data_IF_733471718656
#
_entry.id   IF_733471718656
#
_cell.length_a   1.000
_cell.length_b   1.000
_cell.length_c   1.000
_cell.angle_alpha   90.00
_cell.angle_beta   90.00
_cell.angle_gamma   90.00
#
_symmetry.space_group_name_H-M   'P 1'
#
loop_
_entity.id
_entity.type
_entity.pdbx_description
1 polymer ?
#
# COMPACT_ATOMS: atom_id res chain seq x y z
N UNK A 1 47.26 8.64 -33.45
CA UNK A 1 46.75 7.91 -32.18
C UNK A 1 47.36 9.15 -31.37
N UNK A 2 45.72 9.68 -30.41
CA UNK A 2 46.28 10.48 -29.73
C UNK A 2 46.76 9.58 -28.46
N UNK A 3 47.86 9.63 -27.09
CA UNK A 3 47.94 8.83 -26.32
C UNK A 3 46.70 9.69 -25.23
N UNK A 4 46.03 8.66 -24.69
CA UNK A 4 45.27 8.89 -23.90
C UNK A 4 46.07 9.02 -22.64
N UNK A 5 46.26 10.64 -22.23
CA UNK A 5 46.75 10.83 -20.87
C UNK A 5 45.80 10.33 -19.55
N UNK A 6 46.47 9.23 -19.03
CA UNK A 6 46.55 8.65 -18.07
C UNK A 6 46.41 9.78 -16.71
N UNK A 7 45.08 10.37 -16.59
CA UNK A 7 45.04 11.23 -15.53
C UNK A 7 45.16 10.59 -14.12
N UNK A 8 45.33 11.11 -13.08
CA UNK A 8 45.54 11.03 -11.66
C UNK A 8 44.52 10.06 -10.89
N UNK A 9 44.59 8.98 -10.65
CA UNK A 9 43.24 8.40 -9.64
C UNK A 9 43.62 9.71 -8.21
N UNK A 10 42.58 10.49 -7.95
CA UNK A 10 42.27 10.98 -6.83
C UNK A 10 42.20 10.30 -5.71
N UNK A 11 42.09 10.45 -4.58
CA UNK A 11 42.11 9.64 -3.42
C UNK A 11 40.64 9.41 -3.26
N UNK A 12 39.32 9.77 -3.85
CA UNK A 12 38.20 9.90 -3.50
C UNK A 12 38.15 8.42 -4.81
N UNK A 13 38.09 8.46 -5.69
CA UNK A 13 38.37 7.07 -6.27
C UNK A 13 38.21 6.03 -5.98
N UNK A 14 40.12 5.89 -5.21
CA UNK A 14 40.07 4.91 -4.69
C UNK A 14 39.38 4.24 -3.70
N UNK A 15 38.88 5.38 -2.75
CA UNK A 15 37.90 5.31 -1.67
C UNK A 15 36.54 5.30 -1.46
N UNK A 16 35.77 5.38 -2.51
CA UNK A 16 34.48 5.70 -2.71
C UNK A 16 33.71 4.35 -2.59
N UNK A 17 34.01 3.05 -2.92
CA UNK A 17 33.24 1.81 -2.69
C UNK A 17 33.12 2.04 -1.02
N UNK A 18 34.72 1.97 -0.48
CA UNK A 18 34.20 1.59 0.94
C UNK A 18 33.48 2.78 1.42
N UNK A 19 33.29 4.01 1.24
CA UNK A 19 32.51 5.03 1.79
C UNK A 19 31.07 4.22 1.14
N UNK A 20 30.62 4.10 0.65
CA UNK A 20 29.47 3.80 -0.46
C UNK A 20 28.82 2.74 0.54
N UNK A 21 29.55 1.66 0.82
CA UNK A 21 29.34 0.59 1.72
C UNK A 21 29.65 0.96 3.30
N UNK A 22 30.22 1.95 3.91
CA UNK A 22 29.79 2.55 5.04
C UNK A 22 28.36 3.02 5.34
N UNK A 23 28.30 3.94 4.23
CA UNK A 23 26.91 4.69 3.99
C UNK A 23 25.81 3.60 3.98
N UNK A 24 26.27 2.71 3.57
CA UNK A 24 25.04 1.37 2.62
C UNK A 24 24.88 0.88 4.84
N UNK A 25 25.79 0.49 5.17
CA UNK A 25 25.52 -0.07 6.29
C UNK A 25 25.23 0.79 7.62
N UNK A 26 24.84 2.35 7.54
CA UNK A 26 24.71 2.57 8.17
C UNK A 26 23.04 2.74 8.11
N UNK A 27 22.74 3.40 6.64
CA UNK A 27 21.32 2.72 6.78
C UNK A 27 20.49 1.58 6.58
N UNK A 28 21.93 0.48 6.17
CA UNK A 28 21.01 -0.87 7.42
C UNK A 28 20.35 -0.66 8.43
N UNK A 29 21.81 -0.22 8.95
CA UNK A 29 21.60 -0.04 10.89
C UNK A 29 19.99 0.84 11.15
N UNK A 30 20.17 1.92 10.37
CA UNK A 30 19.02 2.65 10.52
C UNK A 30 17.63 2.22 10.50
N UNK A 31 17.76 1.31 9.07
CA UNK A 31 16.49 0.85 9.01
C UNK A 31 15.67 -0.34 9.68
N UNK A 32 17.00 -1.43 10.35
CA UNK A 32 16.74 -2.16 11.42
C UNK A 32 16.40 -1.97 12.90
N UNK A 33 16.78 -0.56 13.10
CA UNK A 33 16.77 -0.07 14.06
C UNK A 33 14.85 0.41 13.80
N UNK A 34 14.70 1.40 12.85
CA UNK A 34 12.90 1.34 12.64
C UNK A 34 12.48 0.24 13.21
N UNK A 35 12.83 -0.78 12.32
CA UNK A 35 11.95 -2.02 12.74
C UNK A 35 11.87 -2.41 14.15
N UNK A 36 12.65 -2.38 14.62
CA UNK A 36 13.46 -2.82 16.33
C UNK A 36 12.16 -2.19 17.26
N UNK A 37 11.91 -0.99 16.72
CA UNK A 37 11.54 -0.08 18.27
C UNK A 37 9.69 0.01 17.65
N UNK A 38 9.20 -0.25 16.68
CA UNK A 38 8.29 0.34 16.22
C UNK A 38 7.88 1.29 15.74
N UNK A 39 8.97 2.43 15.89
CA UNK A 39 8.29 4.10 16.29
C UNK A 39 8.97 4.62 14.84
N UNK A 40 7.38 4.16 14.55
CA UNK A 40 7.18 5.01 13.12
C UNK A 40 5.86 5.69 13.25
N UNK A 41 5.03 6.89 13.34
CA UNK A 41 3.81 7.32 12.97
C UNK A 41 3.14 7.13 12.08
N UNK A 42 3.36 6.20 11.00
CA UNK A 42 3.35 5.95 9.79
C UNK A 42 3.22 4.04 9.95
N UNK A 43 3.00 3.72 11.37
CA UNK A 43 3.05 2.49 11.10
C UNK A 43 1.50 1.36 10.43
N UNK A 44 0.64 2.49 11.13
CA UNK A 44 -0.92 2.36 10.65
C UNK A 44 -1.51 2.88 9.33
N UNK A 45 -0.66 3.65 8.73
CA UNK A 45 -0.91 4.57 7.37
C UNK A 45 -0.81 3.67 6.20
N UNK A 46 -2.13 3.53 5.75
CA UNK A 46 -1.94 2.76 3.93
C UNK A 46 -1.42 3.17 2.93
N UNK A 47 -0.24 4.32 3.08
CA UNK A 47 0.98 4.71 2.47
C UNK A 47 2.39 3.77 2.89
N UNK A 48 2.05 3.24 4.09
CA UNK A 48 3.44 2.17 4.45
C UNK A 48 3.57 0.54 4.02
N UNK A 49 2.43 0.28 3.67
CA UNK A 49 2.36 -1.44 3.41
C UNK A 49 2.12 -1.95 1.74
N UNK A 50 2.92 -1.35 1.49
CA UNK A 50 3.09 -2.47 -0.08
C UNK A 50 3.27 -3.94 -0.26
N UNK A 51 1.82 -4.34 -0.78
CA UNK A 51 1.29 -5.79 -0.73
C UNK A 51 2.03 -6.18 0.63
N UNK A 52 1.81 -5.94 1.77
CA UNK A 52 2.22 -6.42 2.85
C UNK A 52 3.68 -6.29 3.89
N UNK A 53 4.03 -5.93 2.67
CA UNK A 53 5.72 -5.29 3.45
C UNK A 53 5.72 -3.86 3.77
N UNK A 54 6.11 -3.75 5.12
CA UNK A 54 6.85 -2.86 5.48
C UNK A 54 7.72 -1.81 5.25
N UNK A 55 7.85 -0.49 5.00
CA UNK A 55 8.94 0.82 4.02
C UNK A 55 10.27 0.23 4.81
N UNK A 56 10.54 0.16 6.38
CA UNK A 56 11.73 0.01 6.49
C UNK A 56 12.40 -1.75 6.21
N UNK A 57 11.28 -2.46 6.07
CA UNK A 57 12.10 -3.73 5.49
C UNK A 57 12.54 -3.20 4.02
N UNK A 58 11.63 -2.69 2.94
CA UNK A 58 11.92 -2.44 1.79
C UNK A 58 13.49 -1.69 1.53
N UNK A 59 13.58 -0.60 3.01
CA UNK A 59 14.54 0.36 2.49
C UNK A 59 15.59 -0.82 3.75
N UNK A 60 15.76 -2.11 4.53
CA UNK A 60 16.99 -2.18 4.52
C UNK A 60 17.22 -3.42 3.43
N UNK A 61 16.63 -3.78 2.81
CA UNK A 61 16.65 -4.91 1.64
C UNK A 61 17.60 -3.96 0.50
N UNK A 62 17.24 -2.61 0.07
CA UNK A 62 17.55 -1.89 -1.01
C UNK A 62 19.30 -1.35 -0.40
N UNK A 63 19.07 -0.78 1.30
CA UNK A 63 20.53 -0.23 1.72
C UNK A 63 21.67 -1.66 1.44
N UNK A 64 20.96 -3.12 1.74
CA UNK A 64 22.03 -4.14 1.72
C UNK A 64 22.15 -4.76 0.02
N UNK A 65 21.38 -4.27 -0.78
CA UNK A 65 21.69 -4.60 -1.76
C UNK A 65 22.81 -3.34 -2.62
N UNK A 66 22.68 -2.11 -2.55
CA UNK A 66 23.57 -1.52 -2.32
C UNK A 66 25.08 -1.55 -2.03
N UNK A 67 25.03 -2.21 -0.47
CA UNK A 67 26.21 -2.74 0.04
C UNK A 67 27.08 -3.54 -0.69
N UNK A 68 26.34 -4.59 -1.24
CA UNK A 68 26.95 -6.19 -1.77
C UNK A 68 27.31 -5.06 -2.80
N UNK A 69 26.33 -4.17 -3.97
CA UNK A 69 27.54 -3.58 -5.05
C UNK A 69 28.30 -2.76 -4.82
N UNK A 70 28.60 -2.11 -3.63
CA UNK A 70 29.87 -1.47 -3.19
C UNK A 70 30.99 -2.49 -3.31
N UNK A 71 30.94 -3.35 -2.33
CA UNK A 71 31.77 -4.12 -1.76
C UNK A 71 32.16 -5.72 -2.72
N UNK A 72 31.19 -6.32 -3.89
CA UNK A 72 31.33 -7.17 -4.22
C UNK A 72 32.64 -7.36 -5.22
N UNK A 73 32.83 -6.39 -6.06
CA UNK A 73 34.17 -6.44 -7.13
C UNK A 73 35.23 -6.65 -6.05
N UNK A 74 35.36 -6.34 -4.87
CA UNK A 74 36.46 -6.36 -3.86
C UNK A 74 36.85 -7.55 -3.38
N UNK A 75 35.80 -8.23 -2.85
CA UNK A 75 35.83 -9.11 -2.52
C UNK A 75 35.89 -10.42 -3.20
N UNK A 76 35.09 -10.47 -4.28
CA UNK A 76 35.70 -10.98 -5.52
C UNK A 76 37.11 -10.97 -6.30
N UNK A 77 37.76 -9.81 -6.02
CA UNK A 77 38.78 -9.70 -7.13
C UNK A 77 38.52 -9.42 -8.48
N UNK A 78 37.14 -9.58 -8.59
CA UNK A 78 36.93 -9.76 -10.08
C UNK A 78 36.57 -8.16 -10.81
N UNK A 79 37.66 -7.75 -11.43
CA UNK A 79 37.99 -6.45 -12.47
C UNK A 79 36.53 -6.83 -13.57
N UNK A 80 35.49 -7.71 -13.88
CA UNK A 80 34.89 -7.58 -14.89
C UNK A 80 33.41 -6.98 -14.65
N UNK A 81 33.05 -7.53 -12.69
CA UNK A 81 31.49 -6.88 -12.02
C UNK A 81 32.04 -5.32 -11.85
N UNK A 82 33.42 -4.55 -12.24
CA UNK A 82 33.50 -3.25 -11.94
C UNK A 82 32.43 -2.09 -12.44
N UNK A 83 32.66 -2.57 -13.71
CA UNK A 83 31.92 -1.75 -14.53
C UNK A 83 29.88 -1.87 -14.37
N UNK A 84 29.65 -3.07 -14.30
CA UNK A 84 28.07 -3.51 -14.07
C UNK A 84 27.58 -3.17 -12.35
N UNK A 85 28.32 -3.08 -11.30
CA UNK A 85 28.31 -2.84 -10.23
C UNK A 85 28.28 -1.50 -9.99
N UNK A 86 29.37 -0.63 -10.77
CA UNK A 86 28.87 1.35 -10.58
C UNK A 86 27.79 1.28 -11.24
N UNK A 87 27.19 0.67 -12.50
CA UNK A 87 25.88 1.14 -12.97
C UNK A 87 24.91 0.43 -11.96
N UNK A 88 24.80 -0.55 -11.44
CA UNK A 88 23.79 -0.73 -10.48
C UNK A 88 23.72 0.30 -8.89
N UNK A 89 24.89 0.70 -8.71
CA UNK A 89 24.96 1.44 -7.72
C UNK A 89 24.23 2.84 -8.24
N UNK A 90 24.68 3.23 -9.44
CA UNK A 90 24.23 4.40 -9.46
C UNK A 90 22.58 4.28 -10.08
N UNK A 91 22.07 3.43 -10.69
CA UNK A 91 20.55 2.89 -10.36
C UNK A 91 19.95 2.89 -9.54
N UNK A 92 20.63 2.26 -8.62
CA UNK A 92 19.74 1.81 -6.82
C UNK A 92 19.71 3.48 -6.40
N UNK A 93 20.79 3.99 -6.57
CA UNK A 93 20.58 5.19 -5.43
C UNK A 93 20.15 6.43 -6.25
N UNK A 94 19.71 6.37 -7.89
CA UNK A 94 18.65 7.13 -8.29
C UNK A 94 17.24 7.00 -7.66
N UNK A 95 17.37 5.49 -8.02
CA UNK A 95 15.67 5.51 -7.29
C UNK A 95 15.60 5.77 -5.86
N UNK A 96 16.73 5.16 -5.05
CA UNK A 96 16.61 5.80 -3.79
C UNK A 96 16.08 6.88 -3.24
N UNK A 97 16.69 7.90 -3.63
CA UNK A 97 16.73 9.39 -4.08
C UNK A 97 15.27 10.25 -4.16
N UNK A 98 14.83 9.46 -5.50
CA UNK A 98 13.56 9.94 -5.76
C UNK A 98 12.07 9.26 -4.97
N UNK A 99 12.32 8.49 -4.29
CA UNK A 99 11.85 7.40 -3.46
C UNK A 99 11.38 8.18 -2.32
N UNK A 100 12.88 8.38 -2.01
CA UNK A 100 13.09 9.63 -0.10
C UNK A 100 12.95 10.95 -0.61
N UNK A 101 12.96 11.11 -1.73
CA UNK A 101 12.42 12.58 -2.15
C UNK A 101 10.89 13.00 -1.53
N UNK A 102 9.95 11.47 -2.42
CA UNK A 102 8.45 11.38 -2.22
C UNK A 102 7.90 11.28 -0.95
N UNK A 103 9.06 10.31 -0.22
CA UNK A 103 8.57 10.61 1.69
C UNK A 103 8.93 11.31 2.17
N UNK A 104 10.00 12.37 1.41
CA UNK A 104 9.88 13.83 2.28
C UNK A 104 8.26 14.96 1.97
N UNK A 105 8.16 14.82 0.58
CA UNK A 105 7.21 15.58 0.18
C UNK A 105 5.63 15.12 1.07
N UNK A 106 5.54 14.01 1.63
CA UNK A 106 4.32 12.91 2.38
C UNK A 106 4.43 13.58 3.77
N UNK A 107 5.75 13.91 3.88
CA UNK A 107 6.32 14.07 5.25
C UNK A 107 6.08 15.93 5.80
N UNK A 108 5.82 16.51 4.65
CA UNK A 108 6.33 18.04 4.92
C UNK A 108 4.96 18.27 4.44
N UNK A 109 4.28 17.63 3.11
CA UNK A 109 3.29 18.48 2.74
C UNK A 109 1.45 18.21 3.15
N UNK A 110 1.73 17.06 3.53
CA UNK A 110 0.50 15.91 3.64
C UNK A 110 0.50 16.24 5.55
N UNK A 111 1.13 15.09 6.01
CA UNK A 111 0.99 15.02 7.67
C UNK A 111 2.03 16.00 8.51
N UNK A 112 2.46 17.10 8.29
CA UNK A 112 3.14 17.92 9.01
C UNK A 112 3.71 17.41 10.20
N UNK A 113 4.14 16.12 10.74
CA UNK A 113 4.97 15.47 11.56
C UNK A 113 6.23 15.27 10.81
N UNK A 114 7.30 15.56 11.64
CA UNK A 114 8.73 15.34 11.70
C UNK A 114 9.33 14.06 11.99
N UNK A 115 9.58 13.26 10.97
CA UNK A 115 9.70 11.70 11.05
C UNK A 115 11.78 12.31 11.05
N UNK A 116 12.47 12.14 11.85
CA UNK A 116 13.93 12.42 12.14
C UNK A 116 14.39 11.27 11.58
N UNK A 117 14.33 10.00 11.93
CA UNK A 117 15.16 8.65 11.08
C UNK A 117 14.90 8.61 9.26
N UNK A 118 13.26 9.02 9.08
CA UNK A 118 13.61 9.59 7.31
C UNK A 118 14.01 10.44 6.85
N UNK A 119 14.18 11.46 7.36
CA UNK A 119 15.14 12.44 6.91
C UNK A 119 16.46 11.57 7.04
N UNK A 120 16.82 10.92 7.33
CA UNK A 120 18.46 10.88 7.55
C UNK A 120 18.73 9.68 6.73
N UNK A 121 17.89 9.13 6.62
CA UNK A 121 17.60 8.07 5.26
C UNK A 121 17.53 8.65 4.04
N UNK A 122 16.67 9.84 3.74
CA UNK A 122 16.99 10.55 2.76
C UNK A 122 18.37 11.47 2.68
N UNK A 123 19.10 11.86 3.59
CA UNK A 123 20.52 12.38 3.25
C UNK A 123 21.18 11.37 3.00
N UNK A 124 21.09 9.92 3.51
CA UNK A 124 21.63 8.84 3.39
C UNK A 124 22.25 8.71 1.73
N UNK A 125 20.74 8.21 0.99
CA UNK A 125 20.62 8.41 0.13
C UNK A 125 21.13 9.22 -0.93
N UNK A 126 20.66 10.81 -0.91
CA UNK A 126 22.02 11.31 -1.68
C UNK A 126 22.70 11.33 -1.69
N UNK A 127 23.58 10.81 -0.72
CA UNK A 127 25.17 10.79 -0.29
C UNK A 127 25.67 9.13 -1.24
N UNK A 128 24.80 8.52 -1.16
CA UNK A 128 24.96 7.30 -2.46
C UNK A 128 25.05 7.84 -3.50
N UNK A 129 23.93 8.74 -4.05
CA UNK A 129 23.46 9.12 -5.15
C UNK A 129 24.94 10.05 -5.57
N UNK A 130 25.27 11.02 -5.15
CA UNK A 130 26.66 12.15 -5.23
C UNK A 130 27.78 11.07 -5.04
N UNK A 131 28.20 9.97 -4.27
CA UNK A 131 29.15 9.13 -4.41
C UNK A 131 29.01 8.40 -5.62
N UNK A 132 27.83 7.99 -5.80
CA UNK A 132 27.91 7.23 -7.38
C UNK A 132 28.31 7.79 -8.85
N UNK A 133 27.64 9.17 -8.42
CA UNK A 133 28.26 10.02 -9.53
C UNK A 133 29.78 9.87 -9.91
N UNK A 134 30.27 10.91 -8.61
CA UNK A 134 31.94 11.21 -8.68
C UNK A 134 32.57 10.14 -8.21
N UNK A 135 32.41 8.30 -7.97
CA UNK A 135 33.44 7.83 -7.32
C UNK A 135 33.89 6.97 -8.79
N UNK A 136 33.02 6.96 -9.84
CA UNK A 136 33.06 6.27 -10.54
C UNK A 136 34.02 7.29 -11.90
N UNK A 137 34.78 7.02 -12.97
CA UNK A 137 35.14 7.64 -14.40
C UNK A 137 33.97 6.95 -15.36
N UNK A 138 33.24 7.86 -15.37
CA UNK A 138 32.43 7.82 -16.70
C UNK A 138 32.87 8.07 -18.08
N UNK A 139 32.45 7.06 -18.79
CA UNK A 139 33.70 7.22 -20.10
C UNK A 139 32.63 7.72 -20.98
N UNK A 140 31.31 8.12 -20.63
CA UNK A 140 30.49 9.14 -21.79
C UNK A 140 29.50 9.50 -20.65
N UNK A 141 28.87 10.74 -20.92
CA UNK A 141 27.65 11.34 -20.09
C UNK A 141 26.49 10.40 -21.00
N UNK A 142 26.12 10.01 -21.92
CA UNK A 142 25.47 8.68 -22.09
C UNK A 142 24.87 7.33 -21.55
N UNK A 143 25.98 6.66 -21.28
CA UNK A 143 25.93 5.68 -20.19
C UNK A 143 25.23 6.12 -19.17
N UNK A 144 25.28 7.65 -18.61
CA UNK A 144 24.55 7.99 -17.07
C UNK A 144 23.47 8.38 -17.46
N UNK A 145 23.12 9.61 -18.80
CA UNK A 145 21.65 9.47 -19.23
C UNK A 145 20.39 8.32 -18.76
N UNK A 146 20.76 7.60 -20.30
CA UNK A 146 19.82 6.95 -20.63
C UNK A 146 19.19 6.17 -19.01
N UNK A 147 20.10 5.09 -18.41
CA UNK A 147 19.85 4.70 -17.03
C UNK A 147 19.31 5.51 -16.02
N UNK A 148 19.81 6.89 -16.09
CA UNK A 148 19.13 7.60 -15.45
C UNK A 148 17.46 8.20 -15.80
N UNK A 149 17.26 8.56 -16.69
CA UNK A 149 16.48 9.28 -17.17
C UNK A 149 15.07 7.64 -16.97
N UNK A 150 15.69 6.47 -17.62
CA UNK A 150 14.45 5.75 -17.49
C UNK A 150 14.16 4.97 -15.84
N UNK A 151 15.41 4.87 -15.16
CA UNK A 151 15.07 4.77 -13.46
C UNK A 151 14.15 5.75 -13.03
N UNK A 152 14.06 7.26 -13.67
CA UNK A 152 13.86 8.31 -13.07
C UNK A 152 12.37 8.27 -13.15
N UNK A 153 11.87 7.97 -14.63
CA UNK A 153 10.68 8.01 -14.79
C UNK A 153 10.00 6.72 -14.56
N UNK A 154 10.41 5.23 -14.29
CA UNK A 154 10.06 4.34 -13.42
C UNK A 154 9.35 4.37 -11.89
N UNK A 155 10.78 5.45 -11.46
CA UNK A 155 10.31 5.64 -10.03
C UNK A 155 9.32 6.68 -9.73
N UNK A 156 9.13 7.84 -10.54
CA UNK A 156 8.47 8.76 -10.69
C UNK A 156 7.00 7.73 -10.81
N UNK A 157 6.49 6.89 -11.96
CA UNK A 157 5.30 6.01 -12.26
C UNK A 157 4.91 5.91 -11.26
N UNK A 158 6.17 4.58 -10.32
CA UNK A 158 5.65 3.80 -9.28
C UNK A 158 4.99 4.62 -8.38
N UNK A 159 6.31 5.58 -7.66
CA UNK A 159 5.58 6.31 -6.24
C UNK A 159 4.39 7.30 -6.43
N UNK A 160 4.02 7.66 -7.64
CA UNK A 160 2.80 8.10 -8.29
C UNK A 160 1.81 7.22 -8.34
N UNK A 161 1.78 6.11 -8.78
CA UNK A 161 1.31 5.07 -8.62
C UNK A 161 0.68 4.37 -7.26
N UNK A 162 1.97 4.15 -6.25
CA UNK A 162 1.71 4.56 -4.82
C UNK A 162 0.82 5.61 -4.19
N UNK A 163 1.14 6.89 -4.70
CA UNK A 163 0.10 7.95 -4.08
C UNK A 163 -1.71 7.76 -4.58
N UNK A 164 -1.39 7.25 -5.72
CA UNK A 164 -3.08 6.99 -6.07
C UNK A 164 -3.57 5.43 -5.31
N UNK A 165 -2.58 5.12 -4.99
CA UNK A 165 -2.98 3.29 -4.15
C UNK A 165 -3.29 4.15 -2.73
N UNK A 166 -2.47 4.63 -2.40
CA UNK A 166 -2.54 4.81 -1.12
C UNK A 166 -4.17 6.00 -0.51
N UNK A 167 -4.19 7.00 -1.84
CA UNK A 167 -5.52 7.56 -1.55
C UNK A 167 -6.71 6.56 -1.23
N UNK A 168 -6.81 5.33 -2.29
CA UNK A 168 -7.76 4.59 -2.85
C UNK A 168 -7.32 2.99 -2.38
N UNK A 169 -6.74 2.55 -1.31
CA UNK A 169 -6.65 0.84 -1.74
C UNK A 169 -7.65 0.50 -2.09
N UNK A 170 -8.83 0.89 -2.46
CA UNK A 170 -9.76 -0.02 -2.69
C UNK A 170 -10.12 -0.05 -3.95
N UNK A 171 -9.52 1.15 -4.77
CA UNK A 171 -9.31 1.22 -6.74
C UNK A 171 -9.21 -0.18 -7.21
N UNK A 172 -7.95 -1.04 -6.35
CA UNK A 172 -7.45 -2.43 -7.23
C UNK A 172 -8.36 -3.32 -6.86
N UNK A 173 -9.73 -3.24 -6.11
CA UNK A 173 -10.71 -4.38 -6.57
C UNK A 173 -11.42 -3.94 -8.28
N UNK A 174 -11.51 -4.98 -8.53
CA UNK A 174 -12.02 -5.15 -9.99
C UNK A 174 -13.07 -4.90 -9.74
N UNK A 175 -14.34 -4.08 -9.99
CA UNK A 175 -15.72 -3.60 -10.15
C UNK A 175 -15.60 -2.18 -8.90
N UNK A 176 -16.83 -1.50 -9.39
CA UNK A 176 -17.14 -0.16 -8.90
C UNK A 176 -17.59 -0.82 -7.41
N UNK A 177 -17.15 -0.58 -6.72
CA UNK A 177 -17.53 -0.45 -4.78
C UNK A 177 -18.91 0.44 -4.86
N UNK A 178 -19.49 -0.04 -3.72
CA UNK A 178 -21.01 0.42 -3.03
C UNK A 178 -20.57 1.43 -2.22
N UNK A 179 -21.23 2.51 -2.23
CA UNK A 179 -21.25 4.11 -1.75
C UNK A 179 -20.49 3.88 -0.17
N UNK A 180 -19.80 4.85 0.94
CA UNK A 180 -19.16 4.36 2.01
C UNK A 180 -20.29 4.68 3.20
N UNK A 181 -20.18 3.39 3.74
CA UNK A 181 -21.37 4.20 4.95
C UNK A 181 -20.43 4.50 6.10
N UNK A 182 -21.07 5.62 6.64
CA UNK A 182 -20.63 7.19 7.11
C UNK A 182 -21.17 6.61 8.97
N UNK A 183 -22.01 5.73 8.83
CA UNK A 183 -22.88 5.53 10.39
C UNK A 183 -22.04 4.67 11.30
N UNK A 184 -21.73 5.40 12.36
CA UNK A 184 -20.62 3.56 12.91
C UNK A 184 -21.76 2.74 13.65
N UNK A 185 -21.27 1.58 13.81
CA UNK A 185 -22.04 0.43 14.29
C UNK A 185 -22.49 0.48 15.92
N UNK A 186 -23.51 0.35 16.57
CA UNK A 186 -24.00 0.12 17.85
C UNK A 186 -23.15 -1.22 18.47
N UNK A 187 -23.11 -1.90 19.50
CA UNK A 187 -23.05 -3.29 20.12
C UNK A 187 -23.77 -4.32 19.82
N UNK A 188 -25.36 -4.21 19.68
CA UNK A 188 -26.50 -4.54 18.85
C UNK A 188 -26.76 -4.53 17.48
N UNK A 189 -26.18 -3.97 16.37
CA UNK A 189 -25.92 -4.13 15.18
C UNK A 189 -25.17 -4.85 14.88
N UNK A 190 -23.51 -5.06 15.43
CA UNK A 190 -22.43 -6.06 15.88
C UNK A 190 -23.22 -7.53 15.99
N UNK A 191 -23.90 -7.85 16.73
CA UNK A 191 -23.83 -8.62 17.27
C UNK A 191 -25.48 -9.57 16.36
N UNK A 192 -26.12 -8.79 16.06
CA UNK A 192 -27.32 -9.25 14.83
C UNK A 192 -26.33 -9.86 13.83
N UNK A 193 -26.02 -8.71 13.30
CA UNK A 193 -25.28 -8.73 11.90
C UNK A 193 -24.06 -10.31 11.93
N UNK A 194 -23.30 -10.32 13.15
CA UNK A 194 -23.07 -11.66 13.17
C UNK A 194 -23.73 -12.97 12.98
N UNK A 195 -25.17 -12.64 14.24
CA UNK A 195 -25.99 -13.79 14.16
C UNK A 195 -26.50 -14.13 12.51
N UNK A 196 -26.93 -13.09 11.81
CA UNK A 196 -27.48 -13.36 10.64
C UNK A 196 -26.27 -14.26 9.78
N UNK A 197 -25.74 -14.03 9.74
CA UNK A 197 -24.59 -14.52 8.90
C UNK A 197 -24.03 -15.92 9.43
N UNK A 198 -23.83 -16.25 11.64
CA UNK A 198 -24.06 -17.54 11.53
C UNK A 198 -24.70 -18.57 11.42
N UNK A 199 -26.49 -18.00 10.62
CA UNK A 199 -27.53 -18.68 10.63
C UNK A 199 -27.27 -18.97 8.65
N UNK A 200 -26.25 -18.33 8.32
CA UNK A 200 -26.30 -18.38 6.52
C UNK A 200 -27.20 -17.34 5.67
N UNK A 201 -27.99 -16.07 6.64
CA UNK A 201 -29.11 -15.40 5.95
C UNK A 201 -27.55 -14.05 5.38
N UNK A 202 -28.41 -13.87 3.84
CA UNK A 202 -27.55 -13.36 2.76
C UNK A 202 -28.63 -12.16 2.55
N UNK A 203 -27.95 -11.04 2.32
CA UNK A 203 -28.05 -9.95 1.67
C UNK A 203 -28.44 -10.05 0.12
N UNK A 204 -28.88 -9.52 -0.38
CA UNK A 204 -28.67 -9.52 -2.65
C UNK A 204 -28.98 -8.00 -2.66
N UNK A 205 -27.95 -7.51 -3.36
CA UNK A 205 -27.91 -6.10 -3.96
C UNK A 205 -27.03 -5.53 -4.66
N UNK A 206 -26.90 -4.38 -5.34
CA UNK A 206 -26.09 -3.77 -6.18
C UNK A 206 -25.68 -2.63 -6.07
N UNK A 207 -24.28 -2.51 -6.51
CA UNK A 207 -23.47 -1.32 -6.08
C UNK A 207 -23.90 -0.03 -5.94
N UNK A 208 -24.51 0.22 -6.68
CA UNK A 208 -25.29 1.42 -7.64
C UNK A 208 -26.36 1.78 -6.80
N UNK A 209 -27.20 0.59 -5.95
CA UNK A 209 -28.60 0.59 -5.64
C UNK A 209 -28.78 1.74 -4.12
N UNK A 210 -29.15 2.49 -4.03
CA UNK A 210 -29.48 3.67 -3.23
C UNK A 210 -30.07 3.35 -1.73
N UNK A 211 -30.97 2.03 -2.03
CA UNK A 211 -31.90 1.28 -1.10
C UNK A 211 -31.20 0.36 -0.44
N UNK A 212 -30.41 -0.45 -0.87
CA UNK A 212 -29.09 -1.52 -0.74
C UNK A 212 -27.95 -0.43 0.21
N UNK A 213 -27.68 0.71 0.09
CA UNK A 213 -26.72 1.59 0.56
C UNK A 213 -27.49 1.72 1.92
N UNK A 214 -28.75 2.18 2.22
CA UNK A 214 -29.85 2.83 2.87
C UNK A 214 -29.61 1.40 3.98
N UNK A 215 -30.27 0.22 3.47
CA UNK A 215 -29.65 -0.94 4.42
C UNK A 215 -28.57 -1.28 5.58
N UNK A 216 -27.31 -1.08 4.55
CA UNK A 216 -25.72 -0.81 5.10
C UNK A 216 -26.33 0.37 6.03
N UNK A 217 -26.81 1.36 5.95
CA UNK A 217 -26.64 2.31 7.21
C UNK A 217 -26.86 1.90 8.17
N UNK A 218 -28.11 1.43 8.44
CA UNK A 218 -28.97 1.14 9.50
C UNK A 218 -28.12 0.12 10.24
N UNK A 219 -27.08 -0.76 9.77
CA UNK A 219 -26.04 -1.59 10.42
C UNK A 219 -25.02 -0.76 10.66
N UNK A 220 -24.91 0.00 9.99
CA UNK A 220 -23.11 0.89 9.95
C UNK A 220 -21.60 0.02 9.73
N UNK A 221 -20.92 1.16 9.84
CA UNK A 221 -19.83 0.50 9.03
C UNK A 221 -19.46 -0.53 9.63
N UNK A 222 -18.75 -0.87 10.89
CA UNK A 222 -18.93 -2.04 11.47
C UNK A 222 -19.56 -3.59 11.59
N UNK A 223 -20.48 -3.37 11.16
CA UNK A 223 -21.33 -4.02 11.53
C UNK A 223 -21.91 -4.73 9.77
N UNK A 224 -21.19 -3.74 9.02
CA UNK A 224 -21.95 -4.69 8.12
C UNK A 224 -20.33 -5.24 7.40
N UNK A 225 -19.54 -4.94 8.00
CA UNK A 225 -18.66 -5.95 7.29
C UNK A 225 -18.56 -7.88 7.64
N UNK A 226 -19.57 -7.63 8.35
CA UNK A 226 -19.59 -8.99 9.44
C UNK A 226 -21.17 -9.84 8.50
N UNK A 227 -21.71 -9.01 7.51
CA UNK A 227 -22.98 -9.71 6.86
C UNK A 227 -22.17 -10.55 5.70
N UNK A 228 -22.99 -11.09 5.09
CA UNK A 228 -22.77 -12.14 3.47
C UNK A 228 -23.78 -11.08 2.79
N UNK A 229 -22.49 -10.42 2.12
CA UNK A 229 -23.42 -9.38 1.05
C UNK A 229 -23.13 -10.69 -0.11
N UNK A 230 -24.33 -10.47 -1.41
CA UNK A 230 -23.97 -10.82 -2.94
C UNK A 230 -24.00 -9.89 -3.23
N UNK A 231 -23.05 -9.46 -3.89
CA UNK A 231 -23.28 -8.16 -5.27
C UNK A 231 -23.97 -8.66 -6.41
N UNK A 232 -24.94 -8.41 -6.97
CA UNK A 232 -25.85 -8.85 -7.71
C UNK A 232 -25.71 -8.35 -8.90
N UNK A 233 -24.54 -7.61 -9.55
CA UNK A 233 -24.69 -6.30 -10.66
C UNK A 233 -23.26 -6.58 -11.17
N UNK A 234 -22.98 -7.23 -12.71
CA UNK A 234 -21.62 -7.81 -12.82
C UNK A 234 -20.27 -6.53 -12.92
N UNK A 235 -20.60 -5.29 -12.99
CA UNK A 235 -19.69 -4.01 -12.74
C UNK A 235 -19.29 -3.99 -10.89
N UNK A 236 -19.77 -4.69 -10.26
CA UNK A 236 -19.85 -4.45 -8.99
C UNK A 236 -18.62 -5.24 -8.36
N UNK A 237 -18.07 -4.74 -7.45
CA UNK A 237 -17.00 -5.56 -6.65
C UNK A 237 -17.17 -7.26 -6.30
N UNK A 238 -16.50 -8.13 -6.79
CA UNK A 238 -16.90 -9.69 -6.59
C UNK A 238 -17.98 -10.14 -6.81
N UNK A 239 -18.29 -9.69 -8.61
CA UNK A 239 -20.03 -9.86 -8.36
C UNK A 239 -20.40 -11.45 -8.47
N UNK A 240 -21.59 -11.51 -7.99
CA UNK A 240 -22.05 -12.85 -8.19
C UNK A 240 -23.80 -12.61 -8.91
N UNK A 241 -23.75 -12.18 -10.31
CA UNK A 241 -24.96 -12.43 -10.45
C UNK A 241 -26.25 -13.63 -10.57
N UNK A 242 -25.05 -14.75 -10.64
CA UNK A 242 -25.47 -16.15 -11.26
C UNK A 242 -26.47 -16.52 -9.44
N UNK A 243 -25.53 -16.37 -8.68
CA UNK A 243 -25.89 -17.05 -7.50
C UNK A 243 -28.24 -15.62 -7.08
N UNK A 244 -27.71 -14.36 -7.52
CA UNK A 244 -28.93 -13.70 -7.55
C UNK A 244 -29.99 -14.04 -8.06
N UNK A 245 -29.46 -14.59 -9.52
CA UNK A 245 -30.73 -14.96 -10.60
C UNK A 245 -31.43 -16.59 -9.80
N UNK A 246 -30.26 -17.55 -9.45
CA UNK A 246 -30.43 -18.75 -8.74
C UNK A 246 -31.49 -18.68 -7.31
N UNK A 247 -30.87 -17.49 -6.82
CA UNK A 247 -32.13 -17.29 -5.51
C UNK A 247 -33.05 -16.65 -5.77
N UNK A 248 -33.69 -16.04 -6.87
CA UNK A 248 -35.13 -15.83 -7.57
C UNK A 248 -34.92 -14.36 -7.09
N UNK A 249 -33.91 -13.55 -7.39
CA UNK A 249 -33.48 -11.66 -6.65
C UNK A 249 -34.90 -11.44 -7.95
N UNK A 250 -35.27 -10.39 -7.61
CA UNK A 250 -36.32 -9.73 -8.23
C UNK A 250 -36.00 -7.89 -8.12
N UNK A 251 -36.38 -7.76 -7.44
CA UNK A 251 -35.19 -6.30 -6.25
C UNK A 251 -34.24 -5.88 -5.60
N UNK A 252 -33.93 -5.20 -5.43
CA UNK A 252 -32.54 -4.53 -4.29
C UNK A 252 -32.56 -3.95 -3.41
N UNK A 253 -32.85 -3.49 -2.26
CA UNK A 253 -31.85 -4.91 -1.66
C UNK A 253 -33.08 -5.96 -1.17
N UNK A 254 -32.88 -7.31 -1.25
CA UNK A 254 -33.14 -8.45 -1.02
C UNK A 254 -32.57 -9.33 0.19
N UNK A 255 -33.32 -10.15 0.90
CA UNK A 255 -32.77 -10.95 2.19
C UNK A 255 -33.19 -12.20 1.92
N UNK A 256 -32.47 -13.03 2.52
CA UNK A 256 -32.89 -14.47 2.25
C UNK A 256 -32.55 -14.97 4.02
N UNK A 257 -33.20 -15.25 4.94
CA UNK A 257 -33.20 -15.17 5.97
C UNK A 257 -33.93 -16.59 6.08
N UNK A 258 -33.71 -17.51 6.90
CA UNK A 258 -33.71 -18.97 7.09
C UNK A 258 -34.88 -19.94 6.28
N UNK A 259 -34.64 -19.49 4.51
CA UNK A 259 -35.26 -19.51 3.57
C UNK A 259 -36.48 -18.72 3.06
N UNK A 260 -36.89 -17.92 4.00
CA UNK A 260 -38.01 -16.76 3.99
C UNK A 260 -37.04 -15.60 3.25
N UNK A 261 -37.72 -15.15 1.57
CA UNK A 261 -37.34 -13.98 0.90
C UNK A 261 -38.15 -12.36 1.21
N UNK A 262 -37.34 -11.59 2.13
CA UNK A 262 -37.83 -10.31 2.16
C UNK A 262 -37.71 -8.87 0.85
N UNK A 263 -37.97 -9.12 0.43
CA UNK A 263 -37.75 -7.54 -0.22
C UNK A 263 -37.90 -6.27 -0.01
N UNK A 264 -37.06 -5.53 -0.56
CA UNK A 264 -36.18 -3.90 0.26
C UNK A 264 -35.86 -3.77 1.36
N UNK A 265 -35.66 -2.85 1.90
CA UNK A 265 -34.71 -2.48 3.04
C UNK A 265 -36.02 -3.03 4.30
N UNK A 266 -35.38 -4.00 5.16
CA UNK A 266 -35.94 -3.95 6.46
C UNK A 266 -35.27 -3.22 7.67
N UNK A 267 -36.19 -2.95 8.72
CA UNK A 267 -35.83 -2.94 9.67
C UNK A 267 -34.92 -3.91 10.49
N UNK A 268 -34.33 -3.27 11.55
CA UNK A 268 -33.13 -4.34 12.13
C UNK A 268 -34.10 -5.18 13.29
N UNK A 269 -34.56 -4.49 13.30
CA UNK A 269 -36.10 -5.64 14.13
C UNK A 269 -37.06 -6.40 13.40
N UNK A 270 -37.13 -5.99 12.96
CA UNK A 270 -37.84 -6.84 11.82
C UNK A 270 -36.76 -8.14 11.03
N UNK A 271 -35.41 -8.13 10.56
CA UNK A 271 -33.98 -8.66 11.05
C UNK A 271 -33.86 -9.72 12.10
N UNK A 272 -34.00 -9.18 13.36
CA UNK A 272 -34.26 -10.12 14.03
C UNK A 272 -35.37 -10.90 14.76
N UNK A 273 -36.69 -10.31 14.39
CA UNK A 273 -37.55 -11.34 14.76
C UNK A 273 -37.77 -12.75 14.00
N UNK A 274 -36.98 -12.68 11.77
CA UNK A 274 -37.70 -13.70 10.89
C UNK A 274 -36.40 -13.99 11.48
N UNK A 275 -35.16 -13.62 12.01
CA UNK A 275 -33.44 -14.55 12.06
C UNK A 275 -33.83 -15.47 13.45
N UNK A 276 -34.81 -15.25 13.91
CA UNK A 276 -35.18 -15.67 15.69
C UNK A 276 -34.22 -15.23 16.56
N UNK A 277 -33.58 -14.10 16.44
CA UNK A 277 -32.44 -13.37 17.11
C UNK A 277 -33.01 -12.94 18.64
N UNK A 278 -31.70 -13.45 19.73
CA UNK A 278 -32.75 -13.39 21.02
C UNK A 278 -31.54 -12.62 22.13
N UNK A 279 -30.80 -12.04 20.84
CA UNK A 279 -29.41 -11.03 21.37
C UNK A 279 -29.97 -9.72 21.72
N UNK A 280 -29.10 -8.65 22.05
CA UNK A 280 -29.91 -7.43 22.61
C UNK A 280 -29.82 -6.74 21.49
N UNK A 281 -31.47 -5.74 21.29
CA UNK A 281 -31.78 -5.22 20.35
C UNK A 281 -31.83 -3.55 20.20
N UNK A 282 -31.39 -3.15 21.38
CA UNK A 282 -31.06 -1.60 21.28
C UNK A 282 -30.03 -1.13 20.37
N UNK A 283 -30.88 -0.87 19.18
CA UNK A 283 -30.26 -0.62 17.69
C UNK A 283 -29.97 1.35 17.51
N UNK A 284 -29.26 1.61 17.35
CA UNK A 284 -29.00 2.92 17.00
C UNK A 284 -29.60 3.74 16.13
N UNK A 285 -28.59 3.26 15.14
CA UNK A 285 -29.25 3.41 13.55
C UNK A 285 -30.65 3.47 13.43
N UNK A 286 -31.84 3.43 14.36
CA UNK A 286 -33.44 3.12 13.64
C UNK A 286 -34.03 4.16 12.97
N UNK A 287 -34.49 3.93 11.90
CA UNK A 287 -35.24 4.71 11.61
C UNK A 287 -37.08 5.10 12.51
N UNK A 288 -36.78 6.45 12.90
CA UNK A 288 -38.34 6.32 13.79
C UNK A 288 -38.99 6.06 13.00
N UNK A 289 -39.54 5.40 13.14
CA UNK A 289 -41.21 4.77 12.23
C UNK A 289 -42.19 5.43 12.32
N UNK A 290 -42.49 5.57 11.26
CA UNK A 290 -44.25 6.10 10.86
C UNK A 290 -44.74 4.93 9.17
#
# INVERSE_FOLDING_TARGET
MARKRKQPTTWLHRNSRYLMAGVSAAGLLLAIGCMAKGSSALAGSAYVQLGGLSLPLLGAISYLLMGVFAIGPVVTKNKSLEGPTWLGLFIGSTAMTIFSGYLLYIMFGVLQEPCVPCLLSAVLALGLWVLSLMGNRWESFGQLLLPGISVALVATIATTGLYAYAQNPDSFTAGNPPPIVETNSGASEISLAKHLTAIGAKKYGAWWCPHCHAQQTLFGKQAFEHLTYVECDEEGVNPQPNACRTAGVQSYPTWEVNGEVLAGVQSLQTLAAVSGYTGPQEFVNQTSGH
#
